data_IF_162096454399
#
_entry.id   IF_162096454399
#
_cell.length_a   1.000
_cell.length_b   1.000
_cell.length_c   1.000
_cell.angle_alpha   90.00
_cell.angle_beta   90.00
_cell.angle_gamma   90.00
#
_symmetry.space_group_name_H-M   'P 1'
#
loop_
_entity.id
_entity.type
_entity.pdbx_description
1 polymer ?
#
# COMPACT_ATOMS: atom_id res chain seq x y z
N UNK A 1 -41.90 46.41 -33.17
CA UNK A 1 -40.84 44.73 -32.61
C UNK A 1 -41.98 43.78 -32.97
N UNK A 2 -41.08 42.97 -34.24
CA UNK A 2 -42.37 42.11 -35.06
C UNK A 2 -42.16 40.62 -33.99
N UNK A 3 -43.41 40.14 -34.13
CA UNK A 3 -43.58 38.49 -32.71
C UNK A 3 -43.46 37.89 -33.87
N UNK A 4 -42.49 37.80 -34.77
CA UNK A 4 -42.52 36.44 -35.75
C UNK A 4 -41.14 35.51 -35.09
N UNK A 5 -40.51 36.19 -34.46
CA UNK A 5 -39.71 35.00 -33.75
C UNK A 5 -39.95 35.00 -32.37
N UNK A 6 -40.74 33.56 -31.99
CA UNK A 6 -40.98 32.73 -31.16
C UNK A 6 -40.61 31.58 -30.34
N UNK A 7 -40.88 31.04 -29.39
CA UNK A 7 -40.12 29.61 -28.81
C UNK A 7 -41.25 28.77 -29.07
N UNK A 8 -41.71 27.54 -29.03
CA UNK A 8 -42.19 26.62 -29.56
C UNK A 8 -42.81 25.76 -28.02
N UNK A 9 -43.50 26.19 -27.65
CA UNK A 9 -44.11 25.69 -26.33
C UNK A 9 -44.31 23.98 -26.34
N UNK A 10 -45.35 24.00 -27.37
CA UNK A 10 -46.09 22.71 -28.01
C UNK A 10 -45.05 22.16 -29.07
N UNK A 11 -44.91 20.74 -28.84
CA UNK A 11 -43.64 20.08 -29.67
C UNK A 11 -44.84 19.50 -31.18
N UNK A 12 -44.36 19.21 -32.13
CA UNK A 12 -45.36 18.53 -33.06
C UNK A 12 -45.52 17.15 -32.89
N UNK A 13 -46.71 17.18 -32.95
CA UNK A 13 -47.14 15.08 -32.59
C UNK A 13 -46.95 13.78 -33.71
N UNK A 14 -46.14 12.93 -33.47
CA UNK A 14 -46.29 12.14 -34.62
C UNK A 14 -47.75 11.55 -34.95
N UNK A 15 -47.99 10.78 -35.94
CA UNK A 15 -48.70 10.05 -36.48
C UNK A 15 -49.62 10.70 -37.62
N UNK A 16 -49.31 11.68 -38.22
CA UNK A 16 -49.97 12.36 -39.70
C UNK A 16 -48.66 12.74 -40.71
N UNK A 17 -47.57 12.20 -40.66
CA UNK A 17 -46.59 11.81 -41.39
C UNK A 17 -46.31 10.86 -42.16
N UNK A 18 -45.30 11.19 -43.13
CA UNK A 18 -45.46 9.38 -44.22
C UNK A 18 -44.88 8.37 -43.26
N UNK A 19 -45.69 6.98 -43.44
CA UNK A 19 -45.67 5.78 -43.12
C UNK A 19 -46.14 5.71 -41.84
N UNK A 20 -46.96 7.12 -40.86
CA UNK A 20 -47.54 6.71 -39.81
C UNK A 20 -49.08 6.44 -39.65
N UNK A 21 -49.44 6.75 -40.35
CA UNK A 21 -51.25 6.55 -40.53
C UNK A 21 -51.66 5.81 -41.52
N UNK A 22 -51.55 5.84 -42.88
CA UNK A 22 -52.22 4.85 -43.87
C UNK A 22 -50.89 4.33 -45.13
N UNK A 23 -50.69 3.29 -45.06
CA UNK A 23 -49.59 2.70 -46.13
C UNK A 23 -50.48 2.54 -47.37
N UNK A 24 -51.67 3.17 -47.53
CA UNK A 24 -51.95 3.01 -49.03
C UNK A 24 -52.03 4.34 -49.59
N UNK A 25 -51.70 5.25 -48.98
CA UNK A 25 -50.98 6.34 -49.99
C UNK A 25 -49.71 6.47 -49.73
N UNK A 26 -49.24 4.98 -50.27
CA UNK A 26 -47.01 5.18 -50.79
C UNK A 26 -47.18 5.48 -51.44
N UNK A 27 -46.01 7.23 -50.26
CA UNK A 27 -45.25 7.80 -51.51
C UNK A 27 -44.22 7.09 -52.48
N UNK A 28 -43.44 7.49 -53.56
CA UNK A 28 -42.68 6.59 -54.13
C UNK A 28 -40.97 7.30 -54.10
N UNK A 29 -41.24 8.42 -53.15
CA UNK A 29 -40.16 8.92 -52.81
C UNK A 29 -39.67 8.29 -51.33
N UNK A 30 -38.66 7.98 -51.53
CA UNK A 30 -37.15 7.03 -50.66
C UNK A 30 -36.38 7.62 -50.34
N UNK A 31 -35.46 8.03 -49.07
CA UNK A 31 -34.37 8.74 -48.69
C UNK A 31 -33.19 7.57 -49.49
N UNK A 32 -31.96 8.12 -49.20
CA UNK A 32 -30.28 6.94 -49.56
C UNK A 32 -30.03 6.72 -47.96
N UNK A 33 -31.16 6.87 -46.99
CA UNK A 33 -31.33 6.10 -45.96
C UNK A 33 -32.03 5.17 -45.56
N UNK A 34 -32.58 4.94 -46.39
CA UNK A 34 -33.64 3.82 -46.37
C UNK A 34 -33.83 2.92 -47.94
N UNK A 35 -32.43 3.21 -48.40
CA UNK A 35 -32.07 1.71 -49.23
C UNK A 35 -31.44 0.42 -48.13
N UNK A 36 -31.76 -0.85 -48.40
CA UNK A 36 -31.47 -1.81 -47.97
C UNK A 36 -29.91 -1.72 -47.27
N UNK A 37 -30.15 -2.05 -45.60
CA UNK A 37 -28.76 -1.81 -44.93
C UNK A 37 -29.08 -2.38 -43.88
N UNK A 38 -28.04 -3.11 -42.92
CA UNK A 38 -28.54 -4.15 -42.42
C UNK A 38 -29.37 -4.57 -42.15
N UNK A 39 -29.89 -5.98 -43.26
CA UNK A 39 -30.35 -6.75 -43.76
C UNK A 39 -30.70 -8.07 -42.82
N UNK A 40 -29.67 -7.99 -41.89
CA UNK A 40 -28.93 -9.51 -40.48
C UNK A 40 -28.92 -8.89 -39.64
N UNK A 41 -29.86 -9.33 -38.36
CA UNK A 41 -30.25 -9.16 -37.25
C UNK A 41 -29.10 -10.29 -36.19
N UNK A 42 -28.39 -9.67 -35.92
CA UNK A 42 -27.29 -10.52 -34.61
C UNK A 42 -27.91 -11.08 -33.58
N UNK A 43 -27.66 -12.17 -33.10
CA UNK A 43 -28.20 -12.56 -32.23
C UNK A 43 -27.01 -12.46 -31.31
N UNK A 44 -27.26 -13.31 -30.26
CA UNK A 44 -25.99 -13.16 -29.20
C UNK A 44 -25.66 -15.14 -28.93
N UNK A 45 -24.56 -15.67 -29.40
CA UNK A 45 -24.23 -16.91 -29.53
C UNK A 45 -24.04 -17.37 -27.99
N UNK A 46 -23.73 -18.51 -27.79
CA UNK A 46 -23.40 -19.06 -26.24
C UNK A 46 -22.19 -18.77 -25.88
N UNK A 47 -22.04 -18.32 -25.12
CA UNK A 47 -21.27 -17.38 -24.09
C UNK A 47 -20.89 -15.95 -24.67
N UNK A 48 -21.64 -15.07 -24.82
CA UNK A 48 -21.87 -14.05 -25.20
C UNK A 48 -23.21 -13.30 -24.32
N UNK A 49 -23.55 -13.92 -23.34
CA UNK A 49 -24.94 -13.52 -21.87
C UNK A 49 -25.87 -13.99 -23.16
N UNK A 50 -25.85 -14.90 -23.63
CA UNK A 50 -27.59 -15.47 -24.16
C UNK A 50 -28.68 -15.34 -22.71
N UNK A 51 -29.63 -15.12 -23.17
CA UNK A 51 -30.92 -14.94 -22.39
C UNK A 51 -30.67 -16.19 -21.14
N UNK A 52 -30.88 -17.44 -21.67
CA UNK A 52 -30.72 -18.69 -20.60
C UNK A 52 -29.41 -18.72 -19.62
N UNK A 53 -28.02 -18.22 -20.52
CA UNK A 53 -27.31 -18.35 -19.48
C UNK A 53 -27.72 -17.62 -17.86
N UNK A 54 -27.84 -15.71 -18.49
CA UNK A 54 -28.40 -14.81 -17.46
C UNK A 54 -28.89 -15.36 -16.66
N UNK A 55 -30.27 -16.22 -17.32
CA UNK A 55 -31.14 -16.40 -16.24
C UNK A 55 -30.71 -17.63 -15.25
N UNK A 56 -29.89 -18.62 -15.63
CA UNK A 56 -29.28 -19.57 -14.34
C UNK A 56 -28.04 -19.12 -13.52
N UNK A 57 -27.58 -17.25 -13.60
CA UNK A 57 -26.26 -17.40 -13.33
C UNK A 57 -26.83 -16.22 -12.08
N UNK A 58 -26.23 -16.45 -10.62
CA UNK A 58 -26.34 -15.78 -9.35
C UNK A 58 -25.57 -14.29 -9.86
N UNK A 59 -25.91 -13.23 -10.42
CA UNK A 59 -24.99 -12.13 -10.51
C UNK A 59 -24.81 -11.32 -9.14
N UNK A 60 -25.23 -11.59 -8.04
CA UNK A 60 -25.00 -10.79 -6.64
C UNK A 60 -23.86 -11.36 -6.35
N UNK A 61 -23.75 -12.58 -6.48
CA UNK A 61 -21.90 -13.48 -5.99
C UNK A 61 -20.83 -13.07 -6.81
N UNK A 62 -21.58 -13.21 -8.26
CA UNK A 62 -20.67 -12.86 -8.70
C UNK A 62 -19.50 -11.36 -9.14
N UNK A 63 -20.74 -10.47 -8.65
CA UNK A 63 -20.36 -9.09 -7.99
C UNK A 63 -19.71 -8.94 -7.40
N UNK A 64 -19.85 -9.69 -6.33
CA UNK A 64 -19.09 -9.17 -4.94
C UNK A 64 -17.87 -9.78 -5.06
N UNK A 65 -17.61 -11.07 -5.55
CA UNK A 65 -16.13 -11.57 -6.15
C UNK A 65 -15.41 -10.57 -7.30
N UNK A 66 -16.30 -10.03 -8.10
CA UNK A 66 -15.87 -9.26 -9.44
C UNK A 66 -14.80 -7.72 -8.25
N UNK A 67 -15.82 -6.94 -7.54
CA UNK A 67 -15.64 -6.45 -6.58
C UNK A 67 -14.70 -6.34 -5.15
N UNK A 68 -14.40 -7.55 -4.99
CA UNK A 68 -13.42 -7.80 -4.16
C UNK A 68 -11.82 -8.24 -4.54
N UNK A 69 -12.00 -8.54 -5.86
CA UNK A 69 -11.13 -8.74 -6.78
C UNK A 69 -10.67 -7.51 -7.35
N UNK A 70 -11.34 -6.47 -7.77
CA UNK A 70 -11.10 -4.99 -8.28
C UNK A 70 -10.98 -3.69 -6.86
N UNK A 71 -11.18 -4.49 -5.70
CA UNK A 71 -11.28 -3.75 -4.49
C UNK A 71 -9.63 -3.41 -4.51
N UNK A 72 -9.62 -1.72 -4.70
CA UNK A 72 -8.26 -1.48 -4.80
C UNK A 72 -7.64 -1.71 -3.90
N UNK A 73 -5.77 -2.28 -4.07
CA UNK A 73 -4.91 -2.60 -2.33
C UNK A 73 -4.97 -1.25 -2.44
N UNK A 74 -4.54 -0.09 -3.15
CA UNK A 74 -4.60 1.49 -3.10
C UNK A 74 -5.19 1.84 -1.34
N UNK A 75 -6.42 0.88 -1.19
CA UNK A 75 -6.86 1.76 -0.07
C UNK A 75 -6.00 1.83 0.92
N UNK A 76 -5.33 1.07 0.95
CA UNK A 76 -4.23 0.33 2.04
C UNK A 76 -3.31 1.30 2.29
N UNK A 77 -3.05 1.61 0.71
CA UNK A 77 -1.67 2.33 0.27
C UNK A 77 -2.43 3.82 0.68
N UNK A 78 -3.06 4.53 0.45
CA UNK A 78 -3.58 5.56 0.62
C UNK A 78 -3.74 6.29 1.99
N UNK A 79 -4.06 5.13 2.96
CA UNK A 79 -4.60 5.65 4.45
C UNK A 79 -3.13 5.15 5.07
N UNK A 80 -2.07 4.79 4.47
CA UNK A 80 -0.30 4.30 5.69
C UNK A 80 0.37 5.84 4.87
N UNK A 81 -0.31 6.72 3.85
CA UNK A 81 0.21 8.26 3.28
C UNK A 81 -0.54 9.34 4.28
N UNK A 82 -1.43 9.25 4.79
CA UNK A 82 -2.27 10.13 5.33
C UNK A 82 -2.48 9.96 6.67
N UNK A 83 -0.87 9.79 7.27
CA UNK A 83 -0.60 10.34 8.60
C UNK A 83 -0.90 11.63 9.27
N UNK A 84 -1.73 11.63 10.06
CA UNK A 84 -2.34 13.39 11.01
C UNK A 84 -3.36 14.26 10.22
N UNK A 85 -4.60 13.76 10.89
CA UNK A 85 -5.14 14.93 11.74
C UNK A 85 -6.72 13.73 12.30
N UNK A 86 -7.17 13.87 13.30
CA UNK A 86 -8.29 12.82 14.35
C UNK A 86 -10.00 12.85 13.04
N UNK A 87 -10.14 11.98 14.15
CA UNK A 87 -11.38 11.53 13.98
C UNK A 87 -12.35 11.92 14.20
N UNK A 88 -13.44 12.95 13.91
CA UNK A 88 -14.38 13.78 13.95
C UNK A 88 -16.03 12.69 13.22
N UNK A 89 -16.52 12.12 14.28
CA UNK A 89 -17.89 11.91 14.72
C UNK A 89 -18.52 11.47 13.29
N UNK A 90 -19.45 10.09 12.65
CA UNK A 90 -20.50 10.20 12.47
C UNK A 90 -20.69 8.49 12.34
N UNK A 91 -20.72 7.74 13.86
CA UNK A 91 -21.70 6.60 13.57
C UNK A 91 -22.96 6.61 13.93
N UNK A 92 -23.25 6.22 12.66
CA UNK A 92 -24.90 5.36 12.77
C UNK A 92 -24.67 3.81 13.02
N UNK A 93 -25.16 3.02 13.95
CA UNK A 93 -25.02 1.79 13.99
C UNK A 93 -26.20 0.95 13.76
N UNK A 94 -25.58 -0.15 13.22
CA UNK A 94 -26.95 -1.69 13.38
C UNK A 94 -25.99 -2.49 13.99
N UNK A 95 -26.50 -2.70 15.36
CA UNK A 95 -25.35 -3.95 16.41
C UNK A 95 -26.78 -5.31 15.94
N UNK A 96 -25.97 -6.06 15.90
CA UNK A 96 -26.30 -7.45 16.51
C UNK A 96 -25.15 -8.52 16.70
N UNK A 97 -24.50 -8.71 17.35
CA UNK A 97 -24.58 -9.56 18.87
C UNK A 97 -23.84 -10.86 18.57
N UNK A 98 -22.56 -11.22 19.62
CA UNK A 98 -22.42 -12.13 19.58
C UNK A 98 -20.79 -12.68 20.18
N UNK A 99 -21.05 -12.84 21.09
CA UNK A 99 -19.62 -13.92 22.10
C UNK A 99 -18.10 -13.01 22.44
N UNK A 100 -17.85 -12.88 23.49
CA UNK A 100 -16.68 -12.63 24.40
C UNK A 100 -16.02 -13.88 23.63
N UNK A 101 -14.21 -13.24 23.87
CA UNK A 101 -13.10 -13.87 24.64
C UNK A 101 -12.31 -12.63 25.08
N UNK A 102 -12.49 -12.09 26.11
CA UNK A 102 -11.34 -10.85 26.23
C UNK A 102 -10.46 -11.77 27.87
N UNK A 103 -9.42 -11.26 27.77
CA UNK A 103 -7.62 -11.12 28.24
C UNK A 103 -6.81 -11.79 28.27
N UNK A 104 -5.75 -11.89 28.52
CA UNK A 104 -4.58 -10.92 28.52
C UNK A 104 -3.45 -11.34 28.73
N UNK A 105 -2.37 -11.01 28.07
CA UNK A 105 -1.30 -10.91 28.65
C UNK A 105 -0.32 -10.76 29.67
N UNK A 106 0.28 -11.30 30.48
CA UNK A 106 0.79 -10.69 31.62
C UNK A 106 2.47 -11.29 31.91
N UNK A 107 3.02 -10.55 32.03
CA UNK A 107 4.79 -10.83 32.19
C UNK A 107 4.93 -10.75 33.93
N UNK A 108 6.07 -11.52 34.08
CA UNK A 108 6.50 -11.28 35.61
C UNK A 108 7.76 -12.19 35.82
N UNK A 109 8.58 -12.11 35.50
CA UNK A 109 9.81 -12.97 36.64
C UNK A 109 10.15 -11.79 37.77
N UNK A 110 11.46 -12.13 38.31
CA UNK A 110 11.47 -13.49 39.35
C UNK A 110 10.99 -13.10 40.78
N UNK A 111 11.66 -13.91 41.52
CA UNK A 111 12.79 -14.33 43.22
C UNK A 111 12.24 -15.41 44.12
N UNK A 112 13.31 -15.93 44.65
CA UNK A 112 13.67 -16.62 45.43
C UNK A 112 13.15 -17.73 46.50
N UNK A 113 13.77 -18.77 46.23
CA UNK A 113 14.62 -19.08 47.98
C UNK A 113 13.42 -19.11 48.85
N UNK A 114 13.54 -20.70 49.53
CA UNK A 114 14.21 -21.13 50.71
C UNK A 114 13.28 -22.46 51.35
N UNK A 115 14.07 -23.36 51.99
CA UNK A 115 14.24 -24.66 52.71
C UNK A 115 12.90 -25.16 52.95
N UNK A 116 11.95 -26.61 52.78
CA UNK A 116 12.58 -27.64 54.13
C UNK A 116 11.41 -28.80 53.39
N UNK A 117 12.69 -30.04 53.90
CA UNK A 117 11.96 -31.19 53.58
C UNK A 117 11.44 -31.86 54.91
N UNK A 118 10.14 -32.62 55.03
CA UNK A 118 10.75 -34.36 54.97
C UNK A 118 9.92 -35.70 54.07
N UNK A 119 10.93 -36.70 54.40
CA UNK A 119 10.34 -38.10 54.34
C UNK A 119 9.00 -38.82 53.38
N UNK A 120 8.54 -40.16 53.33
CA UNK A 120 9.57 -41.18 53.10
C UNK A 120 8.77 -42.02 52.65
N UNK A 121 8.88 -43.34 51.65
CA UNK A 121 8.35 -44.44 51.32
C UNK A 121 9.54 -45.60 50.21
N UNK A 122 9.82 -46.62 50.84
CA UNK A 122 10.23 -47.67 50.47
C UNK A 122 9.47 -48.19 49.69
N UNK A 123 10.50 -48.48 48.24
CA UNK A 123 10.24 -50.02 47.79
C UNK A 123 11.70 -51.06 46.91
N UNK A 124 12.03 -51.48 46.80
CA UNK A 124 12.60 -52.69 45.94
C UNK A 124 13.59 -53.00 44.77
N UNK A 125 14.93 -52.93 45.61
CA UNK A 125 15.55 -54.28 44.78
C UNK A 125 15.99 -55.03 43.74
N UNK A 126 17.18 -55.17 43.26
CA UNK A 126 17.79 -55.90 42.81
C UNK A 126 18.97 -55.59 41.53
N UNK A 127 20.20 -55.68 41.48
CA UNK A 127 21.25 -55.44 40.62
C UNK A 127 21.38 -55.73 39.50
N UNK A 128 21.83 -54.90 38.93
CA UNK A 128 22.90 -55.11 37.34
C UNK A 128 24.06 -54.48 37.26
N UNK A 129 25.59 -54.46 36.75
CA UNK A 129 26.39 -53.62 36.74
C UNK A 129 26.19 -53.10 35.16
N UNK A 130 26.07 -51.88 35.13
CA UNK A 130 26.73 -51.09 33.60
C UNK A 130 26.70 -49.69 33.41
N UNK A 131 26.72 -48.96 34.47
CA UNK A 131 26.59 -47.44 33.99
C UNK A 131 27.40 -46.05 34.49
N UNK A 132 28.29 -46.80 35.17
CA UNK A 132 29.03 -45.22 35.51
C UNK A 132 30.06 -44.81 34.91
N UNK A 133 30.46 -45.19 33.83
CA UNK A 133 31.23 -44.58 32.84
C UNK A 133 30.85 -43.58 31.57
N UNK A 134 29.70 -43.40 31.65
CA UNK A 134 28.95 -42.47 30.47
C UNK A 134 28.79 -41.19 31.13
N UNK A 135 28.26 -40.79 32.42
CA UNK A 135 27.79 -40.01 33.51
C UNK A 135 29.25 -39.21 33.45
N UNK A 136 30.63 -39.32 33.75
CA UNK A 136 31.99 -39.05 34.32
C UNK A 136 32.22 -38.21 32.72
N UNK A 137 32.65 -38.69 31.79
CA UNK A 137 32.42 -38.16 30.53
C UNK A 137 31.56 -36.88 30.21
N UNK A 138 30.04 -36.97 30.34
CA UNK A 138 29.21 -36.10 30.45
C UNK A 138 29.38 -34.64 31.17
N UNK A 139 29.97 -34.93 32.38
CA UNK A 139 30.19 -34.04 33.32
C UNK A 139 31.94 -33.00 32.64
N UNK A 140 32.88 -33.61 32.28
CA UNK A 140 34.01 -33.19 31.68
C UNK A 140 33.62 -32.62 30.63
N UNK A 141 32.81 -33.06 29.54
CA UNK A 141 32.32 -32.14 28.36
C UNK A 141 31.58 -30.83 28.58
N UNK A 142 31.03 -31.12 29.81
CA UNK A 142 30.38 -29.79 30.07
C UNK A 142 31.15 -28.47 30.81
N UNK A 143 32.04 -28.96 31.60
CA UNK A 143 33.39 -28.04 32.04
C UNK A 143 34.60 -27.27 31.25
N UNK A 144 34.43 -28.59 30.03
CA UNK A 144 35.35 -27.73 29.26
C UNK A 144 35.08 -27.08 27.99
N UNK A 145 33.45 -27.30 28.02
CA UNK A 145 32.24 -26.80 26.50
C UNK A 145 32.04 -25.35 27.63
N UNK A 146 32.09 -25.12 29.14
CA UNK A 146 31.60 -24.06 29.71
C UNK A 146 33.42 -23.14 29.89
N UNK A 147 34.02 -23.37 30.21
CA UNK A 147 35.56 -23.23 30.20
C UNK A 147 36.05 -22.43 28.25
N UNK A 148 35.81 -23.33 28.12
CA UNK A 148 35.70 -22.72 26.14
C UNK A 148 34.92 -21.38 25.62
N UNK A 149 34.14 -21.00 26.27
CA UNK A 149 32.81 -20.53 25.64
C UNK A 149 33.38 -19.41 26.64
N UNK A 150 33.93 -19.44 27.69
CA UNK A 150 34.38 -17.80 28.54
C UNK A 150 35.62 -17.51 27.83
N UNK A 151 36.54 -18.61 27.90
CA UNK A 151 38.24 -18.29 26.79
C UNK A 151 37.92 -17.90 25.58
N UNK A 152 36.95 -17.57 24.71
CA UNK A 152 36.59 -17.36 23.66
C UNK A 152 35.76 -16.22 23.39
N UNK A 153 34.53 -15.74 24.52
CA UNK A 153 34.44 -14.36 24.63
C UNK A 153 35.50 -13.35 25.52
N UNK A 154 36.35 -13.99 25.99
CA UNK A 154 37.43 -13.05 26.66
C UNK A 154 38.51 -12.93 25.44
N UNK A 155 39.05 -13.81 24.33
CA UNK A 155 39.73 -13.72 23.42
C UNK A 155 39.43 -13.22 22.31
N UNK A 156 37.72 -13.32 22.03
CA UNK A 156 36.81 -12.02 21.32
C UNK A 156 37.54 -10.41 21.81
N UNK A 157 36.84 -10.39 22.66
CA UNK A 157 36.97 -8.92 23.02
C UNK A 157 38.45 -8.32 23.32
N UNK A 158 39.55 -8.67 23.40
CA UNK A 158 40.82 -8.67 22.95
C UNK A 158 41.42 -8.87 22.00
N UNK A 159 40.91 -9.33 21.28
CA UNK A 159 40.80 -8.92 19.60
C UNK A 159 40.38 -8.17 18.91
N UNK A 160 38.96 -7.66 19.43
CA UNK A 160 38.76 -6.55 19.12
C UNK A 160 39.33 -5.11 19.67
N UNK A 161 39.72 -5.20 20.78
CA UNK A 161 40.73 -3.83 21.13
C UNK A 161 41.80 -3.38 20.93
N UNK A 162 42.51 -4.96 20.57
CA UNK A 162 44.00 -5.22 19.26
C UNK A 162 43.67 -4.38 17.99
N UNK A 163 42.29 -5.09 17.40
CA UNK A 163 41.83 -4.53 16.13
C UNK A 163 42.12 -2.90 16.38
N UNK A 164 40.97 -2.25 17.43
CA UNK A 164 41.02 -0.76 17.26
C UNK A 164 42.17 -0.21 17.39
N UNK A 165 43.08 -0.26 18.71
CA UNK A 165 44.85 0.40 18.30
C UNK A 165 44.98 0.14 17.22
N UNK A 166 45.31 -1.03 16.27
CA UNK A 166 45.71 -1.32 15.21
C UNK A 166 45.52 -0.44 14.05
N UNK A 167 43.64 -0.24 14.32
CA UNK A 167 43.09 0.92 13.34
C UNK A 167 43.72 2.37 14.00
N UNK A 168 43.51 2.33 15.02
CA UNK A 168 43.86 3.94 15.23
C UNK A 168 45.67 4.36 14.91
N UNK A 169 46.29 3.74 14.79
CA UNK A 169 47.45 3.72 14.74
C UNK A 169 47.78 3.72 13.21
N UNK A 170 46.89 3.09 12.21
CA UNK A 170 47.21 3.27 10.54
C UNK A 170 46.34 4.33 10.37
N UNK A 171 45.31 4.93 10.95
CA UNK A 171 45.09 6.43 10.97
C UNK A 171 45.41 7.44 11.28
N UNK A 172 46.90 7.40 12.22
CA UNK A 172 47.15 8.44 13.05
C UNK A 172 48.30 8.24 12.54
N UNK A 173 49.05 7.18 11.55
CA UNK A 173 50.43 6.84 11.07
C UNK A 173 50.53 7.31 10.04
N UNK A 174 49.49 7.97 9.01
CA UNK A 174 49.41 8.46 7.96
C UNK A 174 49.85 9.74 8.15
N UNK A 175 50.81 10.97 7.76
CA UNK A 175 51.21 11.74 7.87
C UNK A 175 50.90 13.11 6.36
N UNK A 176 49.97 11.79 5.81
CA UNK A 176 49.22 12.92 4.28
C UNK A 176 48.20 13.06 4.78
N UNK A 177 47.29 12.28 5.58
CA UNK A 177 46.54 12.38 6.28
C UNK A 177 46.10 13.84 6.82
N UNK A 178 47.05 14.38 7.90
CA UNK A 178 47.16 14.97 8.49
C UNK A 178 47.54 16.56 7.62
N UNK A 179 48.08 16.48 6.51
CA UNK A 179 48.47 17.60 5.50
C UNK A 179 46.97 17.86 5.04
N UNK A 180 46.35 16.85 4.82
CA UNK A 180 45.14 16.75 4.06
C UNK A 180 44.15 17.74 4.97
N UNK A 181 44.08 17.73 6.34
CA UNK A 181 43.26 18.30 7.32
C UNK A 181 44.24 20.49 7.16
N UNK A 182 44.88 20.55 7.00
CA UNK A 182 45.62 21.64 7.09
C UNK A 182 45.68 22.87 5.73
N UNK A 183 45.71 21.57 4.61
CA UNK A 183 45.86 22.58 2.99
C UNK A 183 44.25 22.37 2.91
N UNK A 184 43.25 21.85 2.96
CA UNK A 184 41.92 22.12 2.87
C UNK A 184 41.20 23.61 3.07
N UNK A 185 42.24 24.38 3.88
CA UNK A 185 41.84 25.86 4.37
C UNK A 185 41.85 26.64 3.31
N UNK A 186 42.80 26.55 2.00
CA UNK A 186 42.97 27.46 0.98
C UNK A 186 43.13 27.55 -0.34
N UNK A 187 41.70 26.49 -0.61
CA UNK A 187 41.29 26.53 -2.12
C UNK A 187 39.67 25.77 -1.28
N UNK A 188 38.92 26.75 -0.38
CA UNK A 188 37.92 26.92 -0.18
C UNK A 188 37.03 28.12 -1.41
N UNK A 189 36.43 27.91 -2.60
CA UNK A 189 35.83 28.63 -3.20
C UNK A 189 34.94 29.30 -2.76
N UNK A 190 35.70 30.91 -2.86
CA UNK A 190 34.93 31.99 -1.75
C UNK A 190 33.52 32.67 -2.21
N UNK A 191 33.01 32.39 -2.94
CA UNK A 191 31.85 32.68 -3.28
C UNK A 191 31.25 31.71 -4.55
N UNK A 192 30.37 31.32 -4.28
CA UNK A 192 29.37 30.27 -5.59
C UNK A 192 28.97 31.56 -6.30
N UNK A 193 28.93 30.54 -7.92
CA UNK A 193 27.91 32.18 -8.92
C UNK A 193 26.40 31.90 -8.30
N UNK A 194 25.72 30.88 -7.30
CA UNK A 194 24.49 31.41 -6.86
C UNK A 194 24.28 32.03 -6.03
N UNK A 195 25.29 32.75 -5.43
CA UNK A 195 25.68 33.53 -3.72
C UNK A 195 24.92 34.70 -4.04
N UNK A 196 25.54 35.40 -5.44
CA UNK A 196 24.54 36.81 -5.16
C UNK A 196 23.45 37.16 -6.17
N UNK A 197 22.48 35.67 -5.39
CA UNK A 197 21.06 36.07 -6.50
C UNK A 197 19.83 36.17 -5.20
N UNK A 198 19.00 37.53 -5.63
CA UNK A 198 18.25 38.26 -4.31
C UNK A 198 17.36 37.07 -3.91
N UNK A 199 17.05 36.08 -4.88
CA UNK A 199 15.80 34.98 -4.80
C UNK A 199 16.31 33.73 -4.53
N UNK A 200 16.01 32.94 -3.32
CA UNK A 200 16.29 31.44 -3.42
C UNK A 200 15.54 30.54 -2.84
N UNK A 201 15.57 29.31 -3.47
CA UNK A 201 14.77 28.20 -3.62
C UNK A 201 13.26 28.52 -3.22
N UNK A 202 12.60 29.43 -4.36
CA UNK A 202 10.96 29.64 -4.06
C UNK A 202 10.22 28.63 -4.16
N UNK A 203 10.79 27.40 -4.73
CA UNK A 203 9.17 26.32 -5.17
C UNK A 203 9.87 25.44 -4.28
N UNK A 204 10.89 25.44 -3.33
CA UNK A 204 11.41 24.17 -2.83
C UNK A 204 10.67 23.25 -1.92
N UNK A 205 9.11 23.74 -1.87
CA UNK A 205 8.23 23.20 -0.67
C UNK A 205 6.73 23.06 -1.64
N UNK A 206 7.00 23.63 -3.02
CA UNK A 206 5.86 23.01 -3.56
C UNK A 206 5.44 21.50 -3.86
N UNK A 207 4.03 21.43 -3.65
CA UNK A 207 3.53 19.87 -3.84
C UNK A 207 3.49 20.15 -5.36
N UNK A 208 4.02 19.01 -5.82
CA UNK A 208 3.50 18.35 -7.47
C UNK A 208 2.38 18.70 -7.41
N UNK A 209 1.69 19.38 -8.28
CA UNK A 209 0.22 19.88 -8.98
C UNK A 209 -0.94 18.73 -9.47
N UNK A 210 0.08 17.21 -9.02
CA UNK A 210 -0.28 16.57 -10.26
C UNK A 210 -1.51 15.36 -9.36
N UNK A 211 -1.99 16.40 -8.17
CA UNK A 211 -3.09 15.71 -7.86
C UNK A 211 -4.25 15.48 -9.13
N UNK A 212 -4.77 14.48 -9.32
CA UNK A 212 -5.56 14.00 -10.36
C UNK A 212 -7.04 14.67 -9.92
N UNK A 213 -7.32 15.82 -9.68
CA UNK A 213 -9.09 15.78 -8.86
C UNK A 213 -9.66 16.52 -10.53
N UNK A 214 -10.56 15.71 -10.06
CA UNK A 214 -12.25 15.81 -11.39
C UNK A 214 -12.51 16.63 -10.34
N UNK A 215 -12.91 17.66 -11.48
CA UNK A 215 -14.17 19.07 -10.81
C UNK A 215 -14.84 19.10 -12.31
N UNK A 216 -16.75 18.48 -11.97
CA UNK A 216 -17.40 18.71 -12.67
C UNK A 216 -17.77 20.13 -12.73
N UNK A 217 -17.39 20.84 -13.33
CA UNK A 217 -17.23 22.30 -13.54
C UNK A 217 -16.57 22.98 -14.97
N UNK A 218 -16.98 23.43 -16.05
CA UNK A 218 -16.26 23.35 -17.55
C UNK A 218 -15.41 24.48 -17.68
N UNK A 219 -15.24 25.23 -16.74
CA UNK A 219 -14.35 26.91 -16.56
C UNK A 219 -13.68 26.40 -15.58
N UNK A 220 -13.42 25.58 -14.62
CA UNK A 220 -13.23 25.81 -13.39
C UNK A 220 -12.04 24.17 -13.54
N UNK A 221 -12.27 23.44 -14.11
CA UNK A 221 -11.35 22.11 -14.35
C UNK A 221 -10.59 22.30 -15.33
N UNK A 222 -9.29 21.55 -14.24
CA UNK A 222 -8.29 21.48 -14.96
C UNK A 222 -7.71 21.48 -16.76
N UNK A 223 -9.03 20.70 -17.05
CA UNK A 223 -8.70 20.75 -18.88
C UNK A 223 -9.17 21.84 -19.14
N UNK A 224 -9.96 22.78 -18.94
CA UNK A 224 -10.29 24.08 -19.33
C UNK A 224 -9.30 25.50 -19.11
N UNK A 225 -8.54 25.49 -18.27
CA UNK A 225 -7.51 25.90 -17.14
C UNK A 225 -6.32 25.99 -18.91
N UNK A 226 -5.98 24.73 -18.71
CA UNK A 226 -4.82 24.00 -19.83
C UNK A 226 -5.42 24.56 -20.68
N UNK A 227 -6.49 23.94 -21.52
CA UNK A 227 -6.85 24.73 -22.86
C UNK A 227 -6.96 26.04 -22.99
N UNK A 228 -7.45 27.20 -22.03
CA UNK A 228 -7.06 28.30 -22.39
C UNK A 228 -6.17 28.92 -22.24
N UNK A 229 -5.00 28.54 -21.72
CA UNK A 229 -3.63 28.62 -21.28
C UNK A 229 -2.82 28.40 -22.79
N UNK A 230 -3.31 27.11 -23.47
CA UNK A 230 -2.61 26.84 -24.31
C UNK A 230 -3.07 27.93 -25.79
N UNK A 231 -4.43 28.18 -25.75
CA UNK A 231 -5.59 28.78 -27.12
C UNK A 231 -5.45 29.98 -27.33
N UNK A 232 -5.36 31.18 -25.57
CA UNK A 232 -5.20 32.20 -25.42
C UNK A 232 -3.76 32.77 -24.64
N UNK A 233 -2.91 33.61 -25.43
CA UNK A 233 -1.64 34.07 -24.91
C UNK A 233 -1.49 35.28 -24.42
#
# INVERSE_FOLDING_TARGET
MTTAARPTFDPARGGTGRGEKDLSALSKQYSSRDLPGHTKLKYRDQGQNTAEELRNRDFREELEKRERDNKPKSSVASITRRGGAEPASSAISSSASGSSNAKRQKIETPQNLDADDPVDSDNSDSDSDEDDTEALLAELNKIKQERAAEQASRERTKQQEEEKIRMENILSGNPLLSYSSTAKAELKVKRRWDDDVVFKNCARSEPDKKANQFINDSLRSDFHKKFMDKYIK
#
